data_IF_381556157105
#
_entry.id   IF_381556157105
#
_cell.length_a   1.000
_cell.length_b   1.000
_cell.length_c   1.000
_cell.angle_alpha   90.00
_cell.angle_beta   90.00
_cell.angle_gamma   90.00
#
_symmetry.space_group_name_H-M   'P 1'
#
loop_
_entity.id
_entity.type
_entity.pdbx_description
1 polymer ?
#
# COMPACT_ATOMS: atom_id res chain seq x y z
N UNK A 1 -6.14 -4.33 -12.88
CA UNK A 1 -4.64 -4.77 -11.88
C UNK A 1 -3.04 -4.17 -12.30
N UNK A 2 -2.53 -4.09 -13.07
CA UNK A 2 -1.44 -3.73 -13.48
C UNK A 2 -0.77 -2.26 -13.23
N UNK A 3 -1.96 -1.06 -14.17
CA UNK A 3 -2.15 -0.26 -13.99
C UNK A 3 -2.25 0.77 -12.34
N UNK A 4 -3.12 0.27 -11.90
CA UNK A 4 -3.30 0.53 -10.41
C UNK A 4 -2.03 0.18 -9.50
N UNK A 5 -1.51 -0.88 -10.10
CA UNK A 5 -0.11 -0.87 -9.00
C UNK A 5 0.98 -0.09 -9.62
N UNK A 6 1.39 0.55 -11.16
CA UNK A 6 1.63 1.28 -11.58
C UNK A 6 1.32 2.93 -10.93
N UNK A 7 -0.11 3.14 -10.70
CA UNK A 7 0.01 3.78 -9.71
C UNK A 7 0.39 4.63 -8.44
N UNK A 8 0.07 2.91 -7.56
CA UNK A 8 0.61 2.89 -6.34
C UNK A 8 2.03 3.21 -6.10
N UNK A 9 2.65 2.82 -7.34
CA UNK A 9 4.35 2.73 -7.40
C UNK A 9 4.86 4.26 -7.90
N UNK A 10 3.86 4.88 -8.72
CA UNK A 10 4.63 6.68 -8.82
C UNK A 10 3.61 7.51 -7.36
N UNK A 11 3.16 6.71 -6.49
CA UNK A 11 2.51 7.39 -5.16
C UNK A 11 2.21 9.09 -5.99
N UNK A 12 1.33 9.16 -6.96
CA UNK A 12 1.26 10.14 -7.27
C UNK A 12 0.09 11.21 -6.43
N UNK A 13 -1.15 10.77 -5.96
CA UNK A 13 -1.76 11.20 -4.74
C UNK A 13 -0.61 11.53 -3.92
N UNK A 14 0.00 11.20 -3.16
CA UNK A 14 1.06 11.74 -2.02
C UNK A 14 1.84 12.51 -2.28
N UNK A 15 2.80 12.34 -3.66
CA UNK A 15 4.22 13.32 -3.82
C UNK A 15 2.83 14.61 -4.27
N UNK A 16 1.87 14.81 -4.64
CA UNK A 16 1.06 15.45 -5.19
C UNK A 16 0.57 16.58 -4.12
N UNK A 17 0.19 15.79 -3.41
CA UNK A 17 -0.79 16.10 -1.55
C UNK A 17 0.68 16.84 -1.09
N UNK A 18 2.23 16.31 -1.15
CA UNK A 18 3.42 16.38 -0.20
C UNK A 18 3.88 17.89 -0.99
N UNK A 19 3.21 17.83 -2.42
CA UNK A 19 4.45 19.48 -3.04
C UNK A 19 3.10 20.22 -2.85
N UNK A 20 1.49 20.55 -2.67
CA UNK A 20 0.90 21.14 -2.27
C UNK A 20 1.05 21.73 -1.06
N UNK A 21 1.01 20.49 0.16
CA UNK A 21 1.50 21.03 1.71
C UNK A 21 2.27 22.23 1.55
N UNK A 22 3.81 21.69 0.87
CA UNK A 22 5.10 22.26 0.99
C UNK A 22 5.08 23.35 0.73
N UNK A 23 4.06 23.81 -0.89
CA UNK A 23 3.93 25.09 -1.27
C UNK A 23 3.04 26.33 -0.78
N UNK A 24 2.32 25.81 0.48
CA UNK A 24 1.25 25.98 1.21
C UNK A 24 2.16 26.63 2.17
N UNK A 25 2.67 25.86 2.98
CA UNK A 25 3.48 25.90 4.39
C UNK A 25 4.60 27.10 3.69
N UNK A 26 5.48 26.79 3.09
CA UNK A 26 6.14 27.39 2.17
C UNK A 26 5.98 28.91 2.46
N UNK A 27 4.44 29.11 1.49
CA UNK A 27 3.98 30.52 1.27
C UNK A 27 3.13 31.21 2.57
N UNK A 28 2.54 30.07 3.50
CA UNK A 28 2.64 31.17 5.08
C UNK A 28 3.92 30.84 5.84
N UNK A 29 5.01 30.32 5.98
CA UNK A 29 6.45 30.56 6.23
C UNK A 29 7.32 31.83 5.87
N UNK A 30 6.84 32.30 4.61
CA UNK A 30 7.57 33.38 4.14
C UNK A 30 7.48 34.73 5.22
N UNK A 31 6.34 34.69 6.22
CA UNK A 31 5.84 35.39 6.83
C UNK A 31 6.59 35.81 8.41
N UNK A 32 7.10 34.18 8.44
CA UNK A 32 7.14 34.18 9.99
C UNK A 32 9.27 34.35 10.24
N UNK A 33 9.53 34.51 11.21
CA UNK A 33 11.23 34.66 11.15
C UNK A 33 11.82 32.81 11.99
N UNK A 34 10.78 32.40 12.62
CA UNK A 34 10.89 31.01 12.81
C UNK A 34 10.31 30.12 12.10
N UNK A 35 11.34 29.80 10.97
CA UNK A 35 11.40 28.37 10.21
C UNK A 35 11.18 26.92 11.05
N UNK A 36 9.83 26.84 11.39
CA UNK A 36 10.16 25.03 11.42
C UNK A 36 10.34 24.05 10.43
N UNK A 37 10.57 23.30 10.46
CA UNK A 37 10.76 22.01 9.50
C UNK A 37 9.33 21.40 9.25
N UNK A 38 9.21 21.21 8.02
CA UNK A 38 7.97 20.14 7.60
C UNK A 38 7.41 18.99 8.17
N UNK A 39 7.21 18.71 8.99
CA UNK A 39 6.57 17.17 9.22
C UNK A 39 5.75 16.73 8.48
N UNK A 40 5.96 15.64 8.11
CA UNK A 40 5.14 15.21 7.24
C UNK A 40 4.04 14.07 8.02
N UNK A 41 3.00 14.55 8.05
CA UNK A 41 1.88 13.27 9.38
C UNK A 41 1.57 12.39 8.50
N UNK A 42 1.86 12.34 7.03
CA UNK A 42 0.58 11.52 6.30
C UNK A 42 1.26 9.68 6.98
N UNK A 43 0.24 9.00 7.23
CA UNK A 43 0.37 7.96 7.52
C UNK A 43 0.22 7.13 6.65
N UNK A 44 1.03 5.41 6.58
CA UNK A 44 -0.03 4.38 5.38
C UNK A 44 -0.60 3.98 6.23
N UNK A 45 -1.43 3.64 5.39
CA UNK A 45 -2.88 2.83 5.27
C UNK A 45 -2.68 1.51 5.14
N UNK A 46 -1.83 1.01 6.16
CA UNK A 46 -1.86 -0.83 6.05
C UNK A 46 -3.09 -1.50 6.00
N UNK A 47 -4.44 -1.16 6.50
CA UNK A 47 -5.41 -1.61 6.02
C UNK A 47 -6.02 -1.55 5.02
N UNK A 48 -6.00 -0.37 4.26
CA UNK A 48 -6.80 -0.87 2.84
C UNK A 48 -5.51 -1.65 1.87
N UNK A 49 -4.48 -1.34 2.48
CA UNK A 49 -3.63 -2.10 1.43
C UNK A 49 -3.34 -3.79 1.74
N UNK A 50 -3.65 -3.94 2.34
CA UNK A 50 -3.85 -5.45 3.14
C UNK A 50 -5.48 -6.37 2.68
N UNK A 51 -6.00 -5.19 2.85
CA UNK A 51 -7.51 -5.46 2.33
C UNK A 51 -7.77 -5.99 0.89
N UNK A 52 -6.87 -5.00 -0.07
CA UNK A 52 -6.95 -4.75 -1.48
C UNK A 52 -5.87 -6.28 -1.59
N UNK A 53 -4.81 -6.19 -0.69
CA UNK A 53 -4.22 -7.67 -1.05
C UNK A 53 -4.98 -9.14 -1.18
N UNK A 54 -5.49 -8.89 -0.09
CA UNK A 54 -6.47 -10.30 0.19
C UNK A 54 -8.05 -10.62 -0.40
N UNK A 55 -8.50 -9.38 -1.04
CA UNK A 55 -9.22 -9.25 -2.40
C UNK A 55 -8.98 -9.61 -3.43
N UNK A 56 -8.04 -9.03 -3.92
CA UNK A 56 -6.64 -9.85 -4.87
C UNK A 56 -6.57 -11.10 -4.65
N UNK A 57 -6.64 -11.28 -3.69
CA UNK A 57 -5.69 -13.17 -3.58
C UNK A 57 -6.98 -14.13 -4.06
N UNK A 58 -8.01 -13.48 -2.84
CA UNK A 58 -9.73 -14.22 -2.81
C UNK A 58 -10.20 -14.40 -4.48
N UNK A 59 -10.16 -13.52 -5.61
CA UNK A 59 -10.64 -13.49 -6.74
C UNK A 59 -9.57 -14.46 -8.04
N UNK A 60 -8.53 -14.19 -7.59
CA UNK A 60 -7.26 -14.86 -8.29
C UNK A 60 -7.47 -16.82 -8.15
N UNK A 61 -7.78 -16.64 -6.63
CA UNK A 61 -8.06 -18.49 -6.52
C UNK A 61 -9.65 -18.39 -7.00
N UNK A 62 -10.58 -17.82 -7.12
CA UNK A 62 -11.61 -18.37 -7.57
C UNK A 62 -11.80 -18.47 -8.91
N UNK A 63 -11.06 -17.93 -9.83
CA UNK A 63 -11.05 -17.66 -11.01
C UNK A 63 -9.72 -18.84 -11.35
N UNK A 64 -8.95 -19.09 -10.79
CA UNK A 64 -7.66 -20.26 -11.57
C UNK A 64 -8.69 -21.43 -11.59
N UNK A 65 -9.54 -21.66 -10.96
CA UNK A 65 -10.07 -23.48 -11.36
C UNK A 65 -10.88 -23.22 -12.91
N UNK A 66 -11.26 -22.35 -13.06
CA UNK A 66 -11.93 -22.40 -14.54
C UNK A 66 -10.52 -21.49 -15.63
N UNK A 67 -9.31 -20.86 -15.32
CA UNK A 67 -8.53 -20.48 -15.69
C UNK A 67 -7.17 -20.53 -15.10
N UNK A 68 -6.27 -21.48 -15.39
CA UNK A 68 -5.26 -21.48 -14.55
C UNK A 68 -3.82 -20.42 -14.74
N UNK A 69 -3.56 -19.74 -16.21
CA UNK A 69 -2.96 -18.77 -16.37
C UNK A 69 -2.96 -17.86 -15.33
N UNK A 70 -4.52 -17.65 -14.71
CA UNK A 70 -5.03 -16.08 -14.01
C UNK A 70 -3.82 -16.33 -12.60
N UNK A 71 -3.68 -17.66 -12.13
CA UNK A 71 -2.83 -17.62 -10.96
C UNK A 71 -1.25 -17.23 -11.46
N UNK A 72 -1.14 -17.61 -12.96
CA UNK A 72 0.61 -16.91 -12.75
C UNK A 72 0.50 -15.53 -12.96
N UNK A 73 -0.33 -14.76 -13.65
CA UNK A 73 -0.28 -13.22 -13.55
C UNK A 73 -1.04 -12.54 -12.31
N UNK A 74 -1.37 -13.29 -11.33
CA UNK A 74 -1.65 -13.07 -9.71
C UNK A 74 -0.27 -13.10 -9.34
N UNK A 75 0.64 -13.84 -9.65
CA UNK A 75 1.51 -14.38 -8.91
C UNK A 75 2.76 -13.03 -9.25
N UNK A 76 2.78 -12.59 -10.85
CA UNK A 76 3.67 -11.65 -11.24
C UNK A 76 3.17 -10.15 -10.51
N UNK A 77 1.69 -10.00 -10.27
CA UNK A 77 1.08 -8.79 -9.94
C UNK A 77 1.89 -8.93 -8.20
N UNK A 78 1.36 -9.79 -7.55
CA UNK A 78 2.05 -9.89 -5.69
C UNK A 78 3.71 -9.70 -5.64
N UNK A 79 4.47 -10.14 -6.76
CA UNK A 79 5.94 -9.53 -6.54
C UNK A 79 5.96 -8.44 -6.63
N UNK A 80 5.50 -7.62 -8.13
CA UNK A 80 5.64 -6.09 -8.30
C UNK A 80 5.36 -5.64 -6.97
N UNK A 81 3.91 -5.71 -6.26
CA UNK A 81 3.39 -5.44 -5.52
C UNK A 81 3.86 -5.65 -4.00
N UNK A 82 5.12 -6.29 -3.71
CA UNK A 82 5.56 -6.65 -2.58
C UNK A 82 7.01 -5.80 -3.10
N UNK A 83 7.37 -5.23 -4.05
CA UNK A 83 8.36 -4.27 -4.27
C UNK A 83 7.65 -2.83 -4.03
N UNK A 84 7.06 -3.08 -4.56
CA UNK A 84 6.45 -1.47 -4.32
C UNK A 84 6.27 -0.84 -2.28
N UNK A 85 5.50 -1.92 -1.59
CA UNK A 85 4.99 -1.92 -0.59
C UNK A 85 6.21 -1.70 0.67
N UNK A 86 7.44 -2.40 -0.13
CA UNK A 86 8.52 -2.48 0.49
C UNK A 86 9.25 -1.29 0.48
N UNK A 87 9.44 -0.60 -1.16
CA UNK A 87 10.22 0.86 -1.02
C UNK A 87 9.54 1.89 -0.20
N UNK A 88 7.94 1.46 -0.63
CA UNK A 88 7.12 2.91 0.41
C UNK A 88 7.48 2.30 1.89
N UNK A 89 7.19 1.66 2.16
CA UNK A 89 7.83 1.21 4.24
C UNK A 89 8.89 2.07 4.33
N UNK A 90 10.30 1.56 3.35
CA UNK A 90 11.35 1.98 3.79
C UNK A 90 11.69 3.61 3.58
N UNK A 91 11.32 4.11 2.41
CA UNK A 91 11.77 5.65 2.28
C UNK A 91 10.56 7.22 2.48
N UNK A 92 9.24 6.17 2.56
CA UNK A 92 8.04 7.53 2.06
C UNK A 92 7.61 7.60 3.54
N UNK A 93 7.26 6.24 4.44
CA UNK A 93 6.42 6.56 5.48
C UNK A 93 7.55 6.34 6.59
N UNK A 94 7.79 7.53 7.41
CA UNK A 94 8.89 7.80 8.44
C UNK A 94 8.19 7.20 9.43
N UNK A 95 9.10 5.74 9.99
CA UNK A 95 8.54 4.92 10.86
C UNK A 95 7.94 5.16 12.26
N UNK A 96 6.29 5.61 12.16
CA UNK A 96 5.58 5.04 13.94
C UNK A 96 4.91 4.18 13.85
N UNK A 97 4.94 2.89 13.03
CA UNK A 97 4.25 1.81 13.09
C UNK A 97 5.04 0.36 13.60
N UNK A 98 4.80 0.87 14.86
CA UNK A 98 5.39 -0.37 15.92
C UNK A 98 4.62 -1.28 15.55
N UNK A 99 4.96 -2.32 14.42
CA UNK A 99 4.27 -3.40 13.78
C UNK A 99 4.25 -4.68 14.59
N UNK A 100 3.13 -4.51 15.95
CA UNK A 100 3.36 -5.98 16.72
C UNK A 100 2.45 -7.34 16.66
N UNK A 101 3.05 -7.68 14.93
CA UNK A 101 2.46 -8.64 14.88
C UNK A 101 0.49 -8.95 14.61
N UNK A 102 -0.17 -7.74 14.68
CA UNK A 102 -1.34 -7.55 14.91
C UNK A 102 -2.31 -7.64 13.92
N UNK A 103 -0.95 -7.74 12.62
CA UNK A 103 -1.75 -7.70 10.96
C UNK A 103 -1.55 -9.22 10.49
N UNK A 104 -0.46 -9.99 10.74
CA UNK A 104 -0.34 -11.05 10.85
C UNK A 104 -1.11 -12.04 11.47
N UNK A 105 -1.68 -11.78 12.76
CA UNK A 105 -2.78 -12.49 13.37
C UNK A 105 -4.54 -12.49 12.73
N UNK A 106 -4.18 -11.31 11.55
CA UNK A 106 -5.76 -11.32 11.46
C UNK A 106 -5.93 -11.36 9.80
N UNK A 107 -4.79 -11.04 8.90
CA UNK A 107 -4.80 -11.91 7.64
C UNK A 107 -4.68 -13.42 7.05
N UNK A 108 -3.51 -14.07 8.27
CA UNK A 108 -3.50 -15.34 8.18
C UNK A 108 -5.02 -16.19 7.77
N UNK A 109 -5.88 -15.93 9.25
CA UNK A 109 -6.51 -17.16 9.41
C UNK A 109 -7.83 -16.65 8.18
N UNK A 110 -8.18 -15.81 7.53
CA UNK A 110 -8.54 -14.99 6.27
C UNK A 110 -8.08 -15.68 4.95
N UNK A 111 -7.02 -15.87 4.92
CA UNK A 111 -6.32 -16.38 4.11
C UNK A 111 -6.40 -17.63 4.18
N UNK A 112 -6.52 -18.91 5.32
CA UNK A 112 -6.28 -19.98 5.29
C UNK A 112 -8.07 -20.12 5.15
N UNK A 113 -9.55 -19.49 5.42
CA UNK A 113 -10.81 -19.60 4.94
C UNK A 113 -10.50 -19.57 3.45
N UNK A 114 -9.76 -18.41 2.76
CA UNK A 114 -10.35 -18.51 1.34
C UNK A 114 -9.71 -19.55 0.56
N UNK A 115 -8.70 -20.46 0.78
CA UNK A 115 -8.16 -21.38 0.67
C UNK A 115 -9.06 -22.97 0.79
N UNK A 116 -9.84 -23.03 2.15
CA UNK A 116 -11.08 -24.17 2.23
C UNK A 116 -12.48 -23.25 0.89
N UNK A 117 -12.47 -22.34 1.30
CA UNK A 117 -13.72 -21.78 0.30
C UNK A 117 -13.52 -22.08 -1.49
N UNK A 118 -11.64 -22.38 -1.85
CA UNK A 118 -11.53 -22.60 -3.24
C UNK A 118 -11.58 -24.53 -2.96
N UNK A 119 -11.43 -25.01 -1.94
CA UNK A 119 -11.69 -26.28 -1.83
C UNK A 119 -12.65 -27.26 -2.33
#
# INVERSE_FOLDING_TARGET
MFLSVGFWLLDVPHTLVRAICRCCHNAKQARKENKKEFVDSYAFDLGYHMSYGLTTFAIAMVFSVIVPYVAVFAMVFFMFKYYVDKYNLTFVYNTEFRGVGIIKRRVVPLSIFNIIVYQ
#
